data_IF_268349505414
#
_entry.id   IF_268349505414
#
_cell.length_a   1.000
_cell.length_b   1.000
_cell.length_c   1.000
_cell.angle_alpha   90.00
_cell.angle_beta   90.00
_cell.angle_gamma   90.00
#
_symmetry.space_group_name_H-M   'P 1'
#
loop_
_entity.id
_entity.type
_entity.pdbx_description
1 polymer ?
#
# COMPACT_ATOMS: atom_id res chain seq x y z
N UNK A 1 8.21 21.22 72.95
CA UNK A 1 7.39 21.72 71.61
C UNK A 1 8.89 22.52 70.61
N UNK A 2 9.39 21.16 69.89
CA UNK A 2 9.79 21.50 68.60
C UNK A 2 9.12 20.63 67.35
N UNK A 3 8.24 20.48 66.41
CA UNK A 3 7.95 19.95 65.26
C UNK A 3 8.52 20.22 64.43
N UNK A 4 8.78 19.03 63.29
CA UNK A 4 8.76 18.74 62.21
C UNK A 4 9.27 19.74 61.60
N UNK A 5 11.14 19.59 61.10
CA UNK A 5 11.66 20.21 59.48
C UNK A 5 12.00 18.61 59.00
N UNK A 6 11.00 17.58 58.31
CA UNK A 6 11.28 16.76 57.56
C UNK A 6 10.98 17.51 56.32
N UNK A 7 11.59 18.08 55.81
CA UNK A 7 11.52 19.46 54.09
C UNK A 7 11.61 17.73 53.63
N UNK A 8 9.93 17.40 52.64
CA UNK A 8 10.35 16.72 51.43
C UNK A 8 10.83 17.66 50.30
N UNK A 9 12.45 16.81 49.97
CA UNK A 9 12.95 17.07 48.86
C UNK A 9 12.31 16.00 47.51
N UNK A 10 11.01 16.45 46.85
CA UNK A 10 10.43 16.10 45.32
C UNK A 10 11.53 16.57 44.42
N UNK A 11 12.28 15.93 44.01
CA UNK A 11 13.02 16.38 42.82
C UNK A 11 11.80 16.50 41.75
N UNK A 12 11.81 17.38 41.13
CA UNK A 12 10.38 17.51 40.01
C UNK A 12 11.95 17.44 38.58
N UNK A 13 12.39 15.95 38.24
CA UNK A 13 13.38 15.98 36.93
C UNK A 13 12.06 15.99 36.25
N UNK A 14 11.88 17.34 35.75
CA UNK A 14 11.09 17.48 34.16
C UNK A 14 11.83 17.11 33.37
N UNK A 15 12.04 16.10 32.86
CA UNK A 15 12.75 15.72 32.01
C UNK A 15 12.63 16.48 30.20
N UNK A 16 13.23 17.40 29.70
CA UNK A 16 12.44 17.72 28.73
C UNK A 16 12.94 16.95 27.27
N UNK A 17 11.74 16.08 26.93
CA UNK A 17 11.67 15.41 25.99
C UNK A 17 11.80 16.40 24.56
N UNK A 18 12.89 16.55 24.27
CA UNK A 18 13.42 17.79 22.91
C UNK A 18 13.37 16.25 21.89
N UNK A 19 11.87 16.66 20.66
CA UNK A 19 11.55 16.04 19.70
C UNK A 19 13.27 15.62 18.76
N UNK A 20 13.28 14.81 18.86
CA UNK A 20 14.66 14.21 17.91
C UNK A 20 14.41 14.29 16.21
N UNK A 21 15.39 14.87 15.60
CA UNK A 21 14.86 15.23 14.37
C UNK A 21 14.47 13.60 13.75
N UNK A 22 13.70 13.24 12.50
CA UNK A 22 13.03 12.11 12.29
C UNK A 22 13.14 12.16 10.89
N UNK A 23 13.17 10.79 9.94
CA UNK A 23 12.64 10.65 8.77
C UNK A 23 11.77 9.74 8.84
N UNK A 24 10.78 9.85 8.52
CA UNK A 24 9.42 9.12 8.25
C UNK A 24 8.69 8.84 7.10
N UNK A 25 9.02 7.93 5.99
CA UNK A 25 8.58 7.69 4.67
C UNK A 25 7.02 7.08 4.83
N UNK A 26 6.48 7.82 3.97
CA UNK A 26 4.72 7.05 3.79
C UNK A 26 4.67 6.33 2.12
N UNK A 27 3.67 5.20 2.14
CA UNK A 27 3.06 5.05 0.78
C UNK A 27 2.25 4.52 1.10
N UNK A 28 1.35 5.55 -0.06
CA UNK A 28 -0.17 5.15 -0.02
C UNK A 28 -0.39 5.42 -1.55
N UNK A 29 -1.59 4.54 -1.68
CA UNK A 29 -2.39 4.13 -2.72
C UNK A 29 -2.88 5.02 -3.01
N UNK A 30 -2.80 5.98 -4.37
CA UNK A 30 -3.77 7.10 -4.84
C UNK A 30 -5.15 6.68 -5.67
N UNK A 31 -4.41 5.45 -6.60
CA UNK A 31 -5.73 5.29 -7.88
C UNK A 31 -5.26 3.88 -8.37
N UNK A 32 -6.32 2.85 -8.78
CA UNK A 32 -5.67 1.71 -9.59
C UNK A 32 -6.90 1.72 -10.61
N UNK A 33 -6.30 0.86 -11.54
CA UNK A 33 -7.37 0.83 -12.82
C UNK A 33 -7.15 -1.00 -13.12
N UNK A 34 -8.00 -1.91 -12.92
CA UNK A 34 -9.11 -1.81 -12.96
C UNK A 34 -9.47 -1.11 -11.11
N UNK A 35 -10.75 -0.78 -10.66
CA UNK A 35 -11.28 -0.42 -9.10
C UNK A 35 -12.61 -1.66 -9.16
N UNK A 36 -12.77 -2.46 -8.07
CA UNK A 36 -11.50 -3.84 -7.79
C UNK A 36 -10.44 -3.90 -8.49
N UNK A 37 -9.36 -4.40 -8.00
CA UNK A 37 -8.58 -5.09 -8.84
C UNK A 37 -9.15 -6.36 -9.55
N UNK A 38 -9.08 -6.80 -10.55
CA UNK A 38 -9.49 -7.91 -11.16
C UNK A 38 -8.38 -9.19 -11.15
N UNK A 39 -8.74 -10.40 -10.74
CA UNK A 39 -8.02 -11.93 -11.05
C UNK A 39 -8.05 -11.98 -12.40
N UNK A 40 -6.40 -12.53 -13.13
CA UNK A 40 -6.31 -12.74 -14.17
C UNK A 40 -5.98 -11.40 -15.28
N UNK A 41 -5.91 -10.73 -14.87
CA UNK A 41 -6.03 -9.24 -15.47
C UNK A 41 -4.49 -8.23 -15.22
N UNK A 42 -4.15 -7.75 -15.92
CA UNK A 42 -3.42 -6.18 -15.51
C UNK A 42 -4.23 -5.53 -14.78
N UNK A 43 -3.03 -4.50 -13.89
CA UNK A 43 -3.50 -3.46 -13.13
C UNK A 43 -2.86 -2.12 -12.58
N UNK A 44 -3.04 -1.06 -13.68
CA UNK A 44 -2.35 -0.06 -13.17
C UNK A 44 -2.62 0.40 -11.73
N UNK A 45 -1.38 0.55 -10.95
CA UNK A 45 -1.17 1.05 -9.68
C UNK A 45 -0.74 2.52 -9.65
N UNK A 46 -1.43 3.74 -9.07
CA UNK A 46 -0.69 4.86 -8.93
C UNK A 46 -0.39 4.77 -7.33
N UNK A 47 1.07 5.08 -6.68
CA UNK A 47 1.01 5.31 -5.82
C UNK A 47 1.77 6.64 -5.47
N UNK A 48 1.63 7.08 -4.09
CA UNK A 48 2.14 7.87 -3.48
C UNK A 48 3.36 7.78 -2.46
N UNK A 49 4.39 8.90 -2.92
CA UNK A 49 5.75 8.63 -1.43
C UNK A 49 5.73 9.69 -0.96
N UNK A 50 5.86 9.85 0.35
CA UNK A 50 5.49 11.02 1.19
C UNK A 50 6.71 10.95 2.14
N UNK A 51 7.51 12.68 2.62
CA UNK A 51 7.96 12.48 4.06
C UNK A 51 7.78 13.18 5.08
N UNK A 52 6.90 12.06 6.06
CA UNK A 52 5.77 13.07 6.88
C UNK A 52 6.91 13.02 8.10
N UNK A 53 8.28 12.74 8.14
CA UNK A 53 9.10 13.12 9.25
C UNK A 53 9.54 14.86 9.52
N UNK A 54 10.21 15.19 10.39
CA UNK A 54 10.75 16.26 10.43
C UNK A 54 12.56 16.73 9.54
N UNK A 55 13.04 15.53 8.94
CA UNK A 55 14.06 15.78 8.69
C UNK A 55 14.40 15.44 6.72
N UNK A 56 15.13 15.97 5.81
CA UNK A 56 15.28 15.89 4.64
C UNK A 56 15.29 13.95 5.03
N UNK A 57 14.79 13.38 3.84
CA UNK A 57 15.37 11.79 3.14
C UNK A 57 16.47 12.05 1.97
N UNK A 58 17.80 11.76 2.43
CA UNK A 58 18.91 11.38 1.06
C UNK A 58 19.34 10.40 1.59
N UNK A 59 19.88 9.72 0.53
CA UNK A 59 19.14 9.33 -0.95
C UNK A 59 17.93 8.50 -0.16
N UNK A 60 16.73 8.69 -1.31
CA UNK A 60 15.31 7.44 -1.18
C UNK A 60 15.58 6.91 -2.65
N UNK A 61 15.53 5.41 -1.91
CA UNK A 61 14.66 4.69 -2.95
C UNK A 61 13.68 4.01 -2.60
N UNK A 62 12.78 3.67 -3.47
CA UNK A 62 11.28 2.70 -3.21
C UNK A 62 10.92 2.09 -3.87
N UNK A 63 10.87 0.91 -3.65
CA UNK A 63 10.76 -0.25 -4.38
C UNK A 63 9.31 -1.39 -4.52
N UNK A 64 8.68 -1.92 -5.55
CA UNK A 64 7.87 -2.69 -5.54
C UNK A 64 8.38 -3.97 -4.98
N UNK A 65 7.82 -4.70 -4.11
CA UNK A 65 8.03 -6.17 -3.38
C UNK A 65 7.30 -6.73 -4.23
N UNK A 66 7.69 -7.74 -4.95
CA UNK A 66 6.68 -8.88 -5.27
C UNK A 66 5.89 -9.91 -4.46
N UNK A 67 4.78 -9.73 -4.53
CA UNK A 67 4.05 -10.47 -3.68
C UNK A 67 2.68 -10.86 -3.78
N UNK A 68 2.48 -12.57 -3.61
CA UNK A 68 0.91 -12.96 -4.04
C UNK A 68 -0.16 -12.43 -3.48
N UNK A 69 -1.21 -11.62 -4.37
CA UNK A 69 -1.17 -12.24 -5.85
C UNK A 69 -0.43 -11.51 -6.74
N UNK A 70 0.16 -10.43 -6.11
CA UNK A 70 1.21 -9.23 -7.52
C UNK A 70 2.29 -9.61 -7.65
N UNK A 71 2.52 -9.59 -9.10
CA UNK A 71 4.07 -9.63 -10.17
C UNK A 71 3.99 -8.73 -11.06
N UNK A 72 4.92 -7.88 -11.33
CA UNK A 72 5.48 -7.12 -12.26
C UNK A 72 5.55 -8.30 -13.35
N UNK A 73 5.89 -7.71 -14.47
CA UNK A 73 7.01 -8.37 -15.63
C UNK A 73 7.90 -7.51 -15.48
N UNK A 74 9.48 -8.88 -16.26
CA UNK A 74 10.76 -8.22 -16.48
C UNK A 74 11.03 -7.10 -16.80
N UNK A 75 10.77 -6.30 -17.49
CA UNK A 75 10.67 -5.30 -17.92
C UNK A 75 9.98 -3.64 -17.47
N UNK A 76 9.36 -4.08 -16.52
CA UNK A 76 8.25 -3.39 -15.95
C UNK A 76 9.16 -2.57 -14.77
N UNK A 77 9.29 -1.24 -14.90
CA UNK A 77 9.75 -0.37 -13.68
C UNK A 77 9.42 -1.13 -12.35
N UNK A 78 10.42 -1.71 -11.72
CA UNK A 78 9.68 -1.77 -9.81
C UNK A 78 10.27 -0.82 -8.93
N UNK A 79 11.06 0.00 -9.57
CA UNK A 79 12.10 0.69 -8.26
C UNK A 79 12.63 2.34 -9.05
N UNK A 80 12.64 3.11 -8.02
CA UNK A 80 12.25 4.11 -8.39
C UNK A 80 13.36 5.27 -7.51
N UNK A 81 13.98 6.46 -7.38
CA UNK A 81 14.80 6.82 -7.14
C UNK A 81 14.81 8.31 -7.02
N UNK A 82 13.69 9.07 -6.35
CA UNK A 82 13.36 10.73 -6.37
C UNK A 82 14.65 11.45 -6.10
N UNK A 83 15.94 10.72 -5.44
CA UNK A 83 16.89 11.83 -4.95
C UNK A 83 16.54 11.95 -3.20
N UNK A 84 16.80 13.00 -3.01
CA UNK A 84 15.83 14.16 -1.65
C UNK A 84 14.32 13.95 -1.44
N UNK A 85 13.93 13.96 -0.62
CA UNK A 85 12.66 14.32 -0.04
C UNK A 85 12.40 15.22 1.33
N UNK A 86 12.21 16.36 0.97
CA UNK A 86 12.30 17.56 2.42
C UNK A 86 10.66 16.83 3.22
N UNK A 87 10.70 17.52 4.15
CA UNK A 87 9.44 16.81 4.85
C UNK A 87 8.00 17.84 4.31
N UNK A 88 7.11 16.64 4.03
CA UNK A 88 6.13 16.84 3.44
C UNK A 88 5.87 17.01 1.85
N UNK A 89 7.14 16.95 1.37
CA UNK A 89 7.54 16.72 -0.02
C UNK A 89 7.27 15.05 -0.59
N UNK A 90 5.95 15.43 -1.39
CA UNK A 90 5.35 14.07 -2.39
C UNK A 90 6.09 13.75 -3.37
N UNK A 91 5.84 12.41 -4.22
CA UNK A 91 5.82 12.28 -5.34
C UNK A 91 5.07 10.63 -6.07
N UNK A 92 4.34 10.80 -6.90
CA UNK A 92 3.50 9.81 -7.84
C UNK A 92 4.23 9.10 -8.45
N UNK A 93 4.20 7.67 -8.20
CA UNK A 93 4.63 6.87 -9.13
C UNK A 93 3.54 5.91 -9.43
N UNK A 94 3.86 5.27 -11.09
CA UNK A 94 3.16 4.18 -11.71
C UNK A 94 3.77 2.87 -11.87
N UNK A 95 2.99 1.88 -11.46
CA UNK A 95 3.36 0.54 -11.89
C UNK A 95 2.12 -0.05 -12.63
N UNK A 96 3.07 -1.26 -13.37
CA UNK A 96 1.84 -2.01 -13.76
C UNK A 96 2.07 -3.42 -13.38
N UNK A 97 0.71 -4.01 -12.72
CA UNK A 97 1.56 -5.36 -12.32
C UNK A 97 0.10 -6.29 -12.83
N UNK A 98 0.33 -7.93 -12.85
CA UNK A 98 -0.31 -8.95 -13.06
C UNK A 98 -1.02 -9.14 -11.53
N UNK A 99 -1.98 -10.08 -11.65
CA UNK A 99 -3.05 -10.05 -10.45
C UNK A 99 -3.37 -11.84 -11.09
N UNK A 100 -2.73 -12.71 -10.32
CA UNK A 100 -2.84 -14.09 -10.28
C UNK A 100 -4.18 -14.14 -10.33
N UNK A 101 -4.55 -15.54 -11.32
CA UNK A 101 -5.61 -16.29 -11.37
C UNK A 101 -6.36 -16.53 -10.21
N UNK A 102 -5.52 -16.77 -9.51
CA UNK A 102 -6.03 -17.47 -7.62
C UNK A 102 -6.10 -17.29 -6.96
N UNK A 103 -5.86 -15.21 -7.53
CA UNK A 103 -6.04 -14.08 -6.07
C UNK A 103 -7.14 -14.49 -5.42
N UNK A 104 -7.07 -14.36 -3.82
CA UNK A 104 -7.87 -14.76 -3.25
C UNK A 104 -8.75 -13.60 -3.32
N UNK A 105 -10.21 -13.54 -3.57
CA UNK A 105 -11.52 -12.18 -3.23
C UNK A 105 -11.27 -11.75 -2.12
N UNK A 106 -11.31 -10.21 -2.07
CA UNK A 106 -11.24 -9.39 -0.75
C UNK A 106 -9.74 -8.74 -0.98
N UNK A 107 -9.62 -8.49 0.59
CA UNK A 107 -8.09 -7.40 0.63
C UNK A 107 -7.34 -8.35 0.76
N UNK A 108 -6.31 -7.44 -0.44
CA UNK A 108 -4.85 -7.93 -0.63
C UNK A 108 -4.41 -6.33 -0.34
N UNK A 109 -2.48 -7.00 -0.30
CA UNK A 109 -1.83 -6.01 0.08
C UNK A 109 -0.80 -5.76 -1.06
N UNK A 110 -0.94 -4.46 -1.60
CA UNK A 110 0.37 -4.77 -2.49
C UNK A 110 1.93 -4.37 -1.38
N UNK A 111 3.20 -4.62 -1.71
CA UNK A 111 4.10 -4.38 -0.58
C UNK A 111 5.36 -3.57 -1.03
N UNK A 112 5.29 -2.42 -0.68
CA UNK A 112 6.64 -1.23 -1.09
C UNK A 112 7.56 -1.42 0.02
N UNK A 113 9.03 -0.98 -0.50
CA UNK A 113 10.42 -0.54 0.16
C UNK A 113 10.05 0.69 -0.06
N UNK A 114 10.22 1.55 1.12
CA UNK A 114 11.53 2.63 1.23
C UNK A 114 12.72 2.06 1.98
N UNK A 115 13.84 2.93 1.35
CA UNK A 115 15.34 3.12 2.10
C UNK A 115 15.90 3.84 1.94
N UNK A 116 16.02 4.60 3.18
CA UNK A 116 17.14 5.63 3.36
C UNK A 116 17.76 5.83 4.54
N UNK A 117 19.09 6.44 4.13
CA UNK A 117 20.22 6.52 4.99
C UNK A 117 20.51 5.30 5.59
N UNK A 118 20.13 3.58 5.27
CA UNK A 118 20.52 2.78 5.38
C UNK A 118 19.29 1.85 5.79
N UNK A 119 18.65 2.37 6.38
CA UNK A 119 17.50 1.79 6.54
C UNK A 119 16.42 1.59 5.84
N UNK A 120 15.73 0.37 5.76
CA UNK A 120 14.53 -0.19 4.86
C UNK A 120 13.59 0.15 5.69
N UNK A 121 12.02 -0.01 5.29
CA UNK A 121 10.82 0.39 5.89
C UNK A 121 9.79 -0.32 4.57
N UNK A 122 9.24 -1.54 4.97
CA UNK A 122 7.86 -2.18 4.26
C UNK A 122 6.90 -1.32 4.50
N UNK A 123 5.70 -0.97 3.47
CA UNK A 123 4.58 -0.63 3.82
C UNK A 123 4.03 -1.31 2.93
N UNK A 124 2.57 -1.58 3.43
CA UNK A 124 1.78 -2.51 3.05
C UNK A 124 0.57 -1.63 2.55
N UNK A 125 0.01 -1.90 1.53
CA UNK A 125 -1.08 -0.90 0.32
C UNK A 125 -2.40 -1.62 0.64
N UNK A 126 -2.96 -1.71 0.90
CA UNK A 126 -4.27 -2.58 0.90
C UNK A 126 -5.22 -1.84 -0.52
N UNK A 127 -5.59 -2.94 -1.29
CA UNK A 127 -6.22 -3.33 -2.36
C UNK A 127 -7.43 -4.22 -1.92
N UNK A 128 -8.30 -4.33 -2.65
CA UNK A 128 -9.41 -5.37 -2.96
C UNK A 128 -9.52 -5.45 -4.34
N UNK A 129 -9.46 -7.10 -4.15
CA UNK A 129 -9.42 -8.20 -5.40
C UNK A 129 -10.58 -8.53 -5.70
N UNK A 130 -11.35 -8.70 -6.60
CA UNK A 130 -12.52 -9.61 -7.11
C UNK A 130 -12.04 -10.54 -8.41
N UNK A 131 -12.68 -11.97 -8.37
CA UNK A 131 -12.44 -12.55 -9.09
C UNK A 131 -13.31 -12.22 -10.52
N UNK A 132 -12.88 -12.77 -11.99
CA UNK A 132 -13.69 -12.44 -12.85
C UNK A 132 -14.75 -13.36 -13.18
N UNK A 133 -15.01 -14.93 -12.81
CA UNK A 133 -15.73 -15.74 -12.72
C UNK A 133 -17.31 -15.50 -12.53
N UNK A 134 -17.73 -14.33 -12.16
CA UNK A 134 -19.03 -13.93 -11.39
C UNK A 134 -19.33 -13.51 -12.84
N UNK A 135 -19.27 -13.61 -13.76
CA UNK A 135 -19.91 -13.14 -15.32
C UNK A 135 -20.60 -14.52 -16.06
N UNK A 136 -20.69 -15.88 -15.15
CA UNK A 136 -21.13 -16.58 -16.14
C UNK A 136 -22.33 -17.34 -15.13
N UNK A 137 -23.11 -16.79 -14.75
CA UNK A 137 -24.84 -17.20 -14.92
C UNK A 137 -25.75 -16.01 -15.71
N UNK A 138 -26.57 -16.99 -16.08
CA UNK A 138 -28.05 -16.21 -17.20
C UNK A 138 -27.96 -16.02 -18.70
N UNK A 139 -27.81 -16.95 -19.19
CA UNK A 139 -28.04 -17.18 -20.55
C UNK A 139 -28.55 -19.03 -20.91
N UNK A 140 -28.95 -19.51 -20.42
CA UNK A 140 -29.32 -20.88 -20.29
C UNK A 140 -30.79 -21.32 -19.90
N UNK A 141 -32.02 -20.46 -19.91
CA UNK A 141 -33.13 -21.21 -19.54
C UNK A 141 -33.75 -21.25 -21.04
N UNK A 142 -34.24 -22.57 -21.55
CA UNK A 142 -34.92 -23.28 -22.64
C UNK A 142 -35.66 -22.75 -23.71
N UNK A 143 -35.38 -22.40 -24.53
CA UNK A 143 -36.97 -22.58 -25.74
C UNK A 143 -36.70 -23.94 -26.60
N UNK A 144 -37.13 -24.97 -25.74
CA UNK A 144 -37.33 -26.33 -26.96
C UNK A 144 -38.79 -26.74 -26.67
N UNK A 145 -39.14 -25.56 -27.19
CA UNK A 145 -40.84 -26.69 -27.50
C UNK A 145 -40.86 -27.12 -29.02
N UNK A 146 -40.90 -27.98 -29.20
CA UNK A 146 -41.25 -28.59 -30.26
C UNK A 146 -42.48 -28.21 -31.37
N UNK A 147 -41.72 -28.64 -32.01
CA UNK A 147 -42.07 -28.71 -33.91
C UNK A 147 -43.78 -29.55 -33.18
N UNK A 148 -44.75 -29.32 -33.73
CA UNK A 148 -46.21 -29.81 -34.16
C UNK A 148 -46.94 -29.63 -35.28
N UNK A 149 -46.79 -29.99 -36.33
CA UNK A 149 -47.94 -29.61 -37.89
C UNK A 149 -49.02 -30.50 -37.95
N UNK A 150 -50.51 -29.93 -38.01
CA UNK A 150 -51.20 -30.50 -38.16
C UNK A 150 -52.69 -29.56 -38.29
N UNK A 151 -53.20 -28.80 -39.14
CA UNK A 151 -54.00 -29.52 -40.67
C UNK A 151 -54.03 -28.83 -41.67
#
# INVERSE_FOLDING_TARGET
>A
MKRLLLGLILILVSGAVGAQPSVEMDVQKVETEPVPLQSSEYADVWFEVTNNGSSEADPVTVRFLENYPFSADPDEQTSWTPGSLTPGEEYIYHVELKVDENAVQGENFLEFETQTGGVSVTHRVPVEVRSDSDLLSVSSNQTHRGFRRAE
#
